data_IF_486601624606
#
_entry.id   IF_486601624606
#
_cell.length_a   1.000
_cell.length_b   1.000
_cell.length_c   1.000
_cell.angle_alpha   90.00
_cell.angle_beta   90.00
_cell.angle_gamma   90.00
#
_symmetry.space_group_name_H-M   'P 1'
#
loop_
_entity.id
_entity.type
_entity.pdbx_description
1 polymer ?
#
# COMPACT_ATOMS: atom_id res chain seq x y z
N UNK A 1 -69.02 9.37 -28.63
CA UNK A 1 -67.61 9.73 -28.88
C UNK A 1 -66.26 9.45 -27.97
N UNK A 2 -66.01 8.55 -27.46
CA UNK A 2 -65.20 8.50 -26.11
C UNK A 2 -63.46 8.31 -27.02
N UNK A 3 -62.73 9.33 -26.45
CA UNK A 3 -61.35 9.33 -26.87
C UNK A 3 -60.63 9.11 -25.41
N UNK A 4 -59.76 7.84 -25.64
CA UNK A 4 -59.42 6.86 -24.08
C UNK A 4 -57.89 7.32 -24.92
N UNK A 5 -57.19 8.04 -24.09
CA UNK A 5 -55.73 8.02 -24.56
C UNK A 5 -55.10 7.69 -23.36
N UNK A 6 -54.76 6.25 -23.36
CA UNK A 6 -53.76 5.67 -22.52
C UNK A 6 -52.25 6.32 -22.71
N UNK A 7 -51.65 6.93 -21.42
CA UNK A 7 -50.63 7.13 -21.28
C UNK A 7 -49.41 6.20 -21.15
N UNK A 8 -49.23 5.66 -22.29
CA UNK A 8 -48.08 4.26 -21.90
C UNK A 8 -46.73 5.27 -21.29
N UNK A 9 -46.53 4.98 -20.22
CA UNK A 9 -45.70 4.94 -18.66
C UNK A 9 -44.42 3.96 -19.36
N UNK A 10 -43.56 4.28 -20.01
CA UNK A 10 -41.84 3.40 -19.88
C UNK A 10 -41.38 2.98 -18.49
N UNK A 11 -40.86 1.67 -18.81
CA UNK A 11 -40.50 1.16 -17.47
C UNK A 11 -39.05 1.61 -17.20
N UNK A 12 -38.77 2.86 -15.61
CA UNK A 12 -37.35 2.85 -15.78
C UNK A 12 -36.26 1.99 -15.85
N UNK A 13 -35.24 1.94 -17.07
CA UNK A 13 -34.69 1.03 -16.31
C UNK A 13 -33.82 1.31 -15.10
N UNK A 14 -34.22 0.90 -14.28
CA UNK A 14 -33.21 0.51 -13.12
C UNK A 14 -31.65 0.28 -13.86
N UNK A 15 -30.69 1.18 -13.15
CA UNK A 15 -29.14 1.36 -13.56
C UNK A 15 -28.84 0.02 -12.63
N UNK A 16 -28.17 -1.04 -13.57
CA UNK A 16 -27.22 -2.24 -12.32
C UNK A 16 -26.67 -1.88 -11.30
N UNK A 17 -26.81 -2.56 -10.25
CA UNK A 17 -26.39 -2.03 -8.93
C UNK A 17 -25.25 -2.90 -9.21
N UNK A 18 -23.90 -2.39 -8.78
CA UNK A 18 -22.56 -3.01 -8.45
C UNK A 18 -22.59 -4.71 -8.24
N UNK A 19 -22.07 -5.34 -9.58
CA UNK A 19 -22.52 -6.60 -8.82
C UNK A 19 -22.30 -7.32 -7.73
N UNK A 20 -22.90 -8.35 -6.83
CA UNK A 20 -23.02 -9.08 -6.02
C UNK A 20 -21.47 -9.82 -5.72
N UNK A 21 -20.84 -10.09 -6.81
CA UNK A 21 -19.43 -10.02 -6.35
C UNK A 21 -17.88 -9.08 -6.13
N UNK A 22 -18.18 -8.17 -6.38
CA UNK A 22 -17.60 -6.76 -5.71
C UNK A 22 -18.04 -6.50 -4.40
N UNK A 23 -18.88 -6.48 -4.05
CA UNK A 23 -19.82 -6.03 -2.98
C UNK A 23 -19.16 -7.05 -1.46
N UNK A 24 -19.05 -8.27 -2.26
CA UNK A 24 -18.85 -9.55 -1.16
C UNK A 24 -16.90 -9.63 -1.33
N UNK A 25 -16.36 -8.95 -2.08
CA UNK A 25 -14.75 -9.40 -1.52
C UNK A 25 -14.29 -7.83 -1.36
N UNK A 26 -15.07 -7.04 -1.15
CA UNK A 26 -14.64 -5.70 -0.29
C UNK A 26 -15.37 -5.82 1.07
N UNK A 27 -15.87 -6.65 1.37
CA UNK A 27 -16.71 -7.06 2.73
C UNK A 27 -15.59 -7.95 3.33
N UNK A 28 -15.19 -9.06 2.52
CA UNK A 28 -13.80 -10.10 2.84
C UNK A 28 -12.97 -8.75 3.24
N UNK A 29 -12.40 -8.24 2.10
CA UNK A 29 -11.22 -7.46 2.95
C UNK A 29 -11.05 -6.80 3.73
N UNK A 30 -12.11 -5.92 3.87
CA UNK A 30 -12.64 -5.10 4.82
C UNK A 30 -12.21 -5.69 6.24
N UNK A 31 -13.30 -7.24 6.60
CA UNK A 31 -13.30 -8.03 7.45
C UNK A 31 -11.78 -8.41 8.00
N UNK A 32 -10.79 -8.80 6.96
CA UNK A 32 -9.83 -9.10 7.16
C UNK A 32 -8.74 -8.26 7.81
N UNK A 33 -8.62 -6.87 6.99
CA UNK A 33 -8.17 -5.66 7.55
C UNK A 33 -8.61 -5.32 9.22
N UNK A 34 -9.77 -5.56 9.54
CA UNK A 34 -10.05 -5.37 10.80
C UNK A 34 -9.79 -5.93 11.59
N UNK A 35 -9.57 -7.48 11.58
CA UNK A 35 -9.27 -8.46 12.29
C UNK A 35 -7.80 -8.78 12.24
N UNK A 36 -7.23 -8.47 11.29
CA UNK A 36 -5.65 -8.00 11.52
C UNK A 36 -5.21 -7.05 12.45
N UNK A 37 -6.29 -5.87 12.38
CA UNK A 37 -5.84 -5.05 13.68
C UNK A 37 -6.13 -5.02 14.77
N UNK A 38 -7.60 -5.99 15.14
CA UNK A 38 -8.10 -6.40 16.39
C UNK A 38 -7.25 -7.86 16.96
N UNK A 39 -6.98 -8.24 15.91
CA UNK A 39 -6.06 -9.54 17.05
C UNK A 39 -5.30 -10.18 16.28
N UNK A 40 -4.48 -9.50 15.41
CA UNK A 40 -3.16 -9.17 14.74
C UNK A 40 -3.44 -10.77 13.82
N UNK A 41 -1.90 -11.38 13.08
CA UNK A 41 -2.23 -12.52 12.13
C UNK A 41 -2.13 -13.76 12.58
N UNK A 42 -1.47 -13.87 14.07
CA UNK A 42 -1.63 -15.18 14.60
C UNK A 42 -3.05 -16.10 14.88
N UNK A 43 -4.10 -14.90 15.29
CA UNK A 43 -5.48 -15.04 15.67
C UNK A 43 -6.09 -15.13 14.14
N UNK A 44 -5.87 -14.49 12.91
CA UNK A 44 -6.99 -14.23 11.83
C UNK A 44 -7.04 -15.75 11.58
N UNK A 45 -7.97 -16.40 11.30
CA UNK A 45 -8.28 -17.42 10.67
C UNK A 45 -9.41 -17.43 9.53
N UNK A 46 -9.28 -17.95 8.20
CA UNK A 46 -10.62 -17.56 7.25
C UNK A 46 -11.74 -18.19 7.34
N UNK A 47 -12.16 -18.54 8.58
CA UNK A 47 -13.67 -18.92 9.75
C UNK A 47 -13.98 -17.74 9.91
N UNK A 48 -12.97 -16.89 10.81
CA UNK A 48 -13.15 -15.57 11.42
C UNK A 48 -13.80 -14.95 10.21
N UNK A 49 -12.91 -14.71 9.08
CA UNK A 49 -12.78 -13.84 8.20
C UNK A 49 -14.62 -13.78 7.25
N UNK A 50 -14.47 -15.38 7.04
CA UNK A 50 -15.99 -15.73 6.69
C UNK A 50 -17.00 -14.79 7.67
N UNK A 51 -17.32 -15.28 8.52
CA UNK A 51 -18.33 -15.59 9.47
C UNK A 51 -18.73 -13.30 9.70
N UNK A 52 -16.98 -12.66 10.00
CA UNK A 52 -17.41 -11.06 9.58
C UNK A 52 -17.87 -10.48 8.71
N UNK A 53 -17.27 -10.92 7.27
CA UNK A 53 -17.57 -10.63 6.53
C UNK A 53 -18.97 -11.11 5.79
N UNK A 54 -20.01 -11.85 6.40
CA UNK A 54 -21.11 -12.92 6.10
C UNK A 54 -20.35 -13.57 4.85
N UNK A 55 -19.93 -13.99 4.62
CA UNK A 55 -19.26 -14.84 3.65
C UNK A 55 -18.88 -16.32 3.54
N UNK A 56 -19.25 -17.00 2.54
CA UNK A 56 -18.58 -18.87 2.65
C UNK A 56 -17.69 -18.77 2.63
N UNK A 57 -16.52 -19.76 3.21
CA UNK A 57 -15.18 -19.67 3.03
C UNK A 57 -14.61 -20.41 1.59
N UNK A 58 -15.45 -21.21 0.72
CA UNK A 58 -15.56 -21.53 -0.63
C UNK A 58 -15.51 -20.34 -1.21
N UNK A 59 -16.01 -19.17 -0.68
CA UNK A 59 -16.12 -18.02 -1.59
C UNK A 59 -14.98 -17.39 -1.48
N UNK A 60 -14.21 -16.89 -0.58
CA UNK A 60 -13.00 -16.81 0.13
C UNK A 60 -11.85 -17.48 -0.54
N UNK A 61 -12.10 -19.18 -0.87
CA UNK A 61 -11.01 -19.81 -1.13
C UNK A 61 -10.48 -19.93 -2.59
N UNK A 62 -11.50 -19.78 -3.15
CA UNK A 62 -12.13 -19.52 -4.21
C UNK A 62 -11.12 -18.27 -5.15
N UNK A 63 -11.01 -17.48 -4.45
CA UNK A 63 -9.97 -15.81 -4.68
C UNK A 63 -8.59 -16.16 -4.44
N UNK A 64 -8.66 -16.58 -3.04
CA UNK A 64 -7.35 -16.13 -2.09
C UNK A 64 -7.63 -17.89 -1.57
N UNK A 65 -6.58 -18.66 -2.32
CA UNK A 65 -5.64 -20.21 -2.46
C UNK A 65 -5.77 -20.37 -0.29
N UNK A 66 -5.09 -19.06 0.30
CA UNK A 66 -4.35 -19.63 1.26
C UNK A 66 -4.53 -18.11 2.13
N UNK A 67 -4.60 -17.81 3.26
CA UNK A 67 -4.44 -17.01 4.50
C UNK A 67 -3.45 -15.98 4.27
N UNK A 68 -2.36 -15.79 3.88
CA UNK A 68 -1.43 -15.39 3.23
C UNK A 68 -1.45 -14.47 2.02
N UNK A 69 -2.40 -15.16 1.22
CA UNK A 69 -2.88 -14.28 -0.33
C UNK A 69 -4.44 -13.67 0.26
N UNK A 70 -4.88 -13.81 0.98
CA UNK A 70 -5.74 -12.78 1.49
C UNK A 70 -5.54 -11.69 2.30
N UNK A 71 -4.23 -11.98 3.57
CA UNK A 71 -3.61 -10.78 3.70
C UNK A 71 -3.00 -9.81 3.43
N UNK A 72 -2.33 -10.36 2.12
CA UNK A 72 -1.50 -9.45 0.77
C UNK A 72 -2.48 -8.83 0.27
N UNK A 73 -3.98 -9.27 -0.10
CA UNK A 73 -4.50 -8.91 -0.99
C UNK A 73 -5.37 -7.68 0.56
N UNK A 74 -5.49 -7.60 1.00
CA UNK A 74 -5.79 -6.92 2.04
C UNK A 74 -4.88 -5.45 2.21
N UNK A 75 -3.59 -5.85 2.27
CA UNK A 75 -2.48 -4.71 2.31
C UNK A 75 -2.00 -4.61 0.87
N UNK A 76 -2.46 -5.43 0.02
CA UNK A 76 -2.68 -4.65 -1.24
C UNK A 76 -3.62 -2.97 -1.41
N UNK A 77 -5.20 -3.53 -1.17
CA UNK A 77 -5.95 -2.47 -1.11
C UNK A 77 -5.55 -0.90 -0.41
N UNK A 78 -4.19 -0.46 -0.01
CA UNK A 78 -3.57 0.14 0.56
C UNK A 78 -3.26 1.13 -0.48
N UNK A 79 -3.63 2.86 -0.62
CA UNK A 79 -3.06 3.22 -1.46
C UNK A 79 -1.79 3.15 -2.08
N UNK A 80 -1.29 2.76 -3.30
CA UNK A 80 0.22 2.49 -4.24
C UNK A 80 0.55 4.39 -4.19
N UNK A 81 2.13 3.89 -3.70
CA UNK A 81 3.00 5.26 -3.88
C UNK A 81 2.90 5.85 -5.00
N UNK A 82 2.56 6.99 -5.83
CA UNK A 82 2.75 7.00 -7.20
C UNK A 82 4.16 8.47 -7.32
N UNK A 83 5.33 7.55 -8.03
CA UNK A 83 6.42 8.93 -8.10
C UNK A 83 6.23 9.84 -8.90
N UNK A 84 6.33 11.32 -8.49
CA UNK A 84 6.49 12.15 -8.84
C UNK A 84 7.45 12.92 -9.63
N UNK A 85 7.44 13.67 -11.00
CA UNK A 85 8.45 14.21 -11.40
C UNK A 85 8.53 15.84 -11.37
N UNK A 86 8.74 16.58 -10.82
CA UNK A 86 9.20 17.60 -10.49
C UNK A 86 10.13 18.73 -11.09
N UNK A 87 11.04 18.08 -11.39
CA UNK A 87 11.94 17.94 -12.37
C UNK A 87 13.18 18.12 -11.26
N UNK A 88 12.95 17.73 -9.66
CA UNK A 88 14.79 18.01 -9.08
C UNK A 88 13.86 16.75 -8.02
N UNK A 89 15.53 16.01 -7.74
CA UNK A 89 15.55 14.32 -6.88
C UNK A 89 14.86 14.82 -5.51
N UNK A 90 14.87 16.36 -4.66
CA UNK A 90 14.61 16.07 -3.49
C UNK A 90 12.96 16.63 -3.11
N UNK A 91 12.22 17.27 -4.37
CA UNK A 91 11.38 17.77 -4.28
C UNK A 91 10.03 16.72 -4.57
N UNK A 92 11.21 15.73 -5.75
CA UNK A 92 10.09 14.21 -5.89
C UNK A 92 9.97 13.38 -4.64
N UNK A 93 11.07 13.19 -3.87
CA UNK A 93 11.43 12.35 -3.05
C UNK A 93 10.47 12.81 -1.73
N UNK A 94 10.56 14.04 -1.45
CA UNK A 94 10.01 14.71 -0.45
C UNK A 94 8.40 14.30 -0.54
N UNK A 95 8.07 14.41 -2.29
CA UNK A 95 6.44 14.21 -2.19
C UNK A 95 5.80 13.09 -2.32
N UNK A 96 6.90 11.93 -2.50
CA UNK A 96 6.48 10.39 -2.15
C UNK A 96 6.18 10.29 -0.60
N UNK A 97 7.38 10.69 -0.31
CA UNK A 97 7.31 10.88 1.65
C UNK A 97 6.03 11.56 2.13
N UNK A 98 5.89 12.44 1.51
CA UNK A 98 4.40 13.12 1.96
C UNK A 98 3.17 12.11 1.49
N UNK A 99 3.20 11.75 0.79
CA UNK A 99 2.48 10.44 0.02
C UNK A 99 2.09 9.28 1.00
N UNK A 100 3.17 8.46 1.36
CA UNK A 100 3.44 7.67 2.87
C UNK A 100 2.82 8.36 3.30
N UNK A 101 3.44 9.62 4.56
CA UNK A 101 2.69 9.80 5.76
C UNK A 101 1.22 10.01 6.00
N UNK A 102 0.86 10.36 4.48
CA UNK A 102 -0.89 10.16 4.42
C UNK A 102 -1.53 8.80 4.45
N UNK A 103 -0.49 7.95 4.02
CA UNK A 103 -1.31 6.17 4.27
C UNK A 103 -1.03 5.88 5.49
N UNK A 104 0.24 6.11 6.28
CA UNK A 104 0.58 6.02 7.37
C UNK A 104 -0.53 6.22 8.74
N UNK A 105 -1.06 7.77 8.32
CA UNK A 105 -1.94 8.39 9.68
C UNK A 105 -3.08 7.85 9.33
N UNK A 106 -3.59 7.37 8.27
CA UNK A 106 -4.82 6.18 7.77
C UNK A 106 -4.98 4.82 8.71
N UNK A 107 -5.59 4.87 10.00
CA UNK A 107 -5.89 3.47 10.33
C UNK A 107 -6.61 2.72 9.63
N UNK A 108 -6.17 0.95 9.50
CA UNK A 108 -5.50 0.51 10.28
C UNK A 108 -3.90 0.43 9.93
N UNK A 109 -3.39 1.07 9.10
CA UNK A 109 -2.04 1.01 8.54
C UNK A 109 -0.90 0.69 9.19
N UNK A 110 -0.91 1.47 10.32
CA UNK A 110 0.15 1.69 11.21
C UNK A 110 0.21 0.17 12.24
N UNK A 111 -0.71 -0.29 12.43
CA UNK A 111 -0.77 -1.68 13.18
C UNK A 111 -0.43 -2.99 12.56
N UNK A 112 -0.74 -2.85 11.13
CA UNK A 112 -0.70 -4.52 10.53
C UNK A 112 1.32 -5.04 10.43
N UNK A 113 1.38 -3.62 9.78
CA UNK A 113 2.60 -3.73 8.99
C UNK A 113 3.90 -4.40 9.98
N UNK A 114 3.82 -4.16 11.35
CA UNK A 114 4.90 -5.01 12.43
C UNK A 114 3.96 -6.02 12.82
N UNK A 115 3.07 -6.53 12.82
CA UNK A 115 2.47 -7.81 12.93
C UNK A 115 3.05 -8.93 11.68
N UNK A 116 3.20 -7.92 9.90
CA UNK A 116 3.51 -9.21 9.14
C UNK A 116 5.06 -9.45 8.97
N UNK A 117 6.19 -8.47 9.38
CA UNK A 117 7.45 -8.21 9.46
C UNK A 117 7.73 -9.07 10.72
N UNK A 118 6.86 -9.20 11.64
CA UNK A 118 7.53 -10.35 12.70
C UNK A 118 7.05 -12.08 12.23
N UNK A 119 5.67 -11.93 11.92
CA UNK A 119 5.44 -13.20 11.01
C UNK A 119 6.02 -14.23 10.06
N UNK A 120 6.54 -12.62 9.14
CA UNK A 120 7.34 -12.91 7.87
C UNK A 120 8.51 -13.90 8.10
N UNK A 121 9.25 -13.90 9.29
CA UNK A 121 10.41 -14.20 9.94
C UNK A 121 10.43 -15.56 10.16
N UNK A 122 9.07 -16.23 10.37
CA UNK A 122 9.32 -17.71 10.95
C UNK A 122 7.78 -18.55 9.97
N UNK A 123 7.02 -17.45 9.19
CA UNK A 123 6.49 -18.46 8.28
C UNK A 123 6.56 -18.04 6.50
N UNK A 124 7.36 -19.30 5.90
CA UNK A 124 7.52 -18.89 4.78
C UNK A 124 6.74 -18.88 3.68
N UNK A 125 5.64 -19.68 3.59
CA UNK A 125 4.24 -19.07 3.08
C UNK A 125 3.50 -17.72 2.81
N UNK A 126 3.82 -16.96 4.44
CA UNK A 126 3.52 -15.31 4.11
C UNK A 126 5.18 -14.66 3.24
N UNK A 127 6.67 -15.01 3.56
CA UNK A 127 7.25 -14.55 3.03
C UNK A 127 7.43 -14.48 1.67
N UNK A 128 6.73 -15.71 0.65
CA UNK A 128 6.59 -16.18 -0.55
C UNK A 128 6.27 -15.28 -1.30
N UNK A 129 4.78 -14.27 -0.31
CA UNK A 129 3.64 -13.80 -1.26
C UNK A 129 3.99 -12.43 -0.49
N UNK A 130 4.69 -12.02 0.61
CA UNK A 130 5.26 -10.70 0.85
C UNK A 130 6.28 -9.58 0.74
N UNK A 131 7.55 -10.82 0.43
CA UNK A 131 8.72 -10.41 -0.46
C UNK A 131 8.52 -9.72 -1.34
N UNK A 132 7.73 -10.43 -2.56
CA UNK A 132 7.96 -9.76 -4.16
C UNK A 132 6.72 -8.11 -3.81
N UNK A 133 6.09 -8.32 -3.16
CA UNK A 133 5.29 -6.85 -3.00
C UNK A 133 5.87 -5.67 -1.88
N UNK A 134 6.98 -6.18 -0.76
CA UNK A 134 7.82 -5.42 -0.30
C UNK A 134 8.82 -4.65 -1.79
N UNK A 135 9.22 -5.52 -2.84
CA UNK A 135 9.94 -5.06 -3.96
C UNK A 135 9.30 -4.25 -4.88
N UNK A 136 8.07 -4.92 -5.07
CA UNK A 136 7.22 -3.17 -5.94
C UNK A 136 7.02 -2.30 -5.24
N UNK A 137 6.76 -2.07 -3.68
CA UNK A 137 6.69 -0.78 -3.03
C UNK A 137 8.05 0.07 -3.04
N UNK A 138 9.14 -0.44 -3.51
CA UNK A 138 10.46 -0.02 -3.65
C UNK A 138 10.45 1.00 -4.80
N UNK A 139 9.70 0.91 -6.05
CA UNK A 139 9.86 0.93 -7.60
C UNK A 139 9.72 2.27 -7.31
N UNK A 140 8.92 3.01 -6.83
CA UNK A 140 8.27 4.54 -6.86
C UNK A 140 9.69 5.33 -6.29
N UNK A 141 10.14 4.74 -5.42
CA UNK A 141 11.68 5.40 -4.78
C UNK A 141 12.39 5.32 -6.08
N UNK A 142 13.01 4.12 -6.33
CA UNK A 142 13.85 3.50 -7.57
C UNK A 142 13.73 4.69 -8.59
N UNK A 143 12.22 4.98 -9.41
CA UNK A 143 12.42 5.49 -10.14
C UNK A 143 12.60 7.08 -10.53
N UNK A 144 12.20 7.23 -9.07
CA UNK A 144 13.05 9.06 -8.97
C UNK A 144 14.05 8.91 -9.12
N UNK A 145 15.04 8.11 -8.39
CA UNK A 145 16.76 8.27 -8.36
C UNK A 145 16.96 7.84 -9.72
N UNK A 146 16.35 6.74 -11.03
CA UNK A 146 16.98 6.82 -12.05
C UNK A 146 16.65 8.10 -12.82
N UNK A 147 15.63 8.83 -12.54
CA UNK A 147 15.87 9.85 -13.57
C UNK A 147 16.11 11.00 -13.06
N UNK A 148 16.33 11.06 -11.65
CA UNK A 148 17.62 12.18 -11.08
C UNK A 148 19.20 11.91 -11.95
N UNK A 149 19.17 10.11 -11.80
CA UNK A 149 20.74 9.86 -12.89
C UNK A 149 20.29 10.42 -14.07
N UNK A 150 18.95 10.35 -14.69
CA UNK A 150 19.19 11.02 -16.36
C UNK A 150 18.95 12.14 -16.54
N UNK A 151 18.70 13.03 -15.16
CA UNK A 151 18.63 14.94 -15.77
C UNK A 151 20.31 14.97 -15.08
N UNK A 152 21.30 14.01 -14.63
CA UNK A 152 22.27 14.58 -14.12
C UNK A 152 22.54 15.09 -12.88
N UNK A 153 21.43 14.95 -12.08
CA UNK A 153 21.55 15.34 -10.77
C UNK A 153 22.46 14.36 -9.54
N UNK A 154 22.44 13.40 -10.24
CA UNK A 154 23.02 12.14 -9.15
C UNK A 154 23.94 11.07 -10.51
N UNK A 155 25.42 10.93 -9.83
CA UNK A 155 26.26 10.43 -10.71
C UNK A 155 25.76 9.14 -11.31
N UNK A 156 26.15 8.40 -12.23
CA UNK A 156 26.01 7.44 -13.00
C UNK A 156 26.37 5.93 -12.35
N UNK A 157 27.05 6.41 -11.28
CA UNK A 157 27.65 5.40 -10.68
C UNK A 157 27.05 4.85 -9.11
N UNK A 158 25.72 6.06 -9.30
CA UNK A 158 24.92 5.64 -8.03
C UNK A 158 24.03 4.30 -7.60
N UNK A 159 24.34 4.22 -6.59
CA UNK A 159 24.29 2.72 -5.96
C UNK A 159 22.31 2.94 -6.00
N UNK A 160 21.71 2.61 -6.61
CA UNK A 160 20.14 2.95 -6.49
C UNK A 160 19.39 2.14 -5.69
N UNK A 161 19.77 0.78 -5.49
CA UNK A 161 18.86 -0.19 -4.49
C UNK A 161 19.75 0.72 -3.04
N UNK A 162 21.29 0.59 -2.99
CA UNK A 162 21.40 1.22 -1.59
C UNK A 162 20.57 2.28 -0.98
N UNK A 163 20.58 3.20 -2.13
CA UNK A 163 19.57 4.42 -1.95
C UNK A 163 18.08 4.46 -1.35
N UNK A 164 17.44 3.44 -2.15
CA UNK A 164 15.97 3.42 -1.77
C UNK A 164 16.39 2.68 -0.45
N UNK A 165 16.94 1.52 -0.37
CA UNK A 165 17.33 1.15 1.38
C UNK A 165 17.64 2.17 2.74
N UNK A 166 18.32 2.94 2.14
CA UNK A 166 18.73 4.13 3.49
C UNK A 166 17.50 4.78 3.90
N UNK A 167 16.70 5.41 2.15
CA UNK A 167 15.46 5.71 2.85
C UNK A 167 14.12 5.09 3.07
N UNK A 168 13.98 4.11 2.71
CA UNK A 168 12.98 3.36 3.71
C UNK A 168 13.37 2.67 5.14
N UNK A 169 14.93 2.41 4.93
CA UNK A 169 15.53 2.28 6.17
C UNK A 169 15.15 2.94 7.34
N UNK A 170 15.58 4.30 6.99
CA UNK A 170 15.54 5.31 8.21
C UNK A 170 14.28 5.64 8.21
N UNK A 171 13.20 5.65 7.68
CA UNK A 171 11.64 5.55 7.74
C UNK A 171 11.06 4.32 8.66
N UNK A 172 11.20 2.84 8.49
CA UNK A 172 10.79 1.96 9.06
C UNK A 172 11.74 1.49 10.63
N UNK A 173 13.06 2.32 10.32
CA UNK A 173 13.64 2.39 12.43
C UNK A 173 12.76 3.61 12.93
N UNK A 174 12.61 4.92 12.26
CA UNK A 174 12.11 5.81 13.24
C UNK A 174 10.38 5.44 13.94
N UNK A 175 9.37 4.48 12.91
CA UNK A 175 8.42 3.74 12.92
C UNK A 175 8.06 2.96 14.10
N UNK A 176 9.54 1.61 13.96
CA UNK A 176 9.07 0.82 14.72
C UNK A 176 10.46 0.77 16.06
N UNK A 177 11.41 1.30 15.75
CA UNK A 177 12.30 0.79 16.33
C UNK A 177 12.68 1.70 17.54
N UNK A 178 13.05 3.05 16.76
CA UNK A 178 13.37 3.91 17.61
C UNK A 178 12.67 5.34 17.61
N UNK A 179 11.59 5.44 17.95
CA UNK A 179 10.48 6.13 17.76
C UNK A 179 10.98 7.47 17.59
N UNK A 180 11.20 8.95 17.00
CA UNK A 180 11.48 10.13 16.64
C UNK A 180 10.77 10.46 15.41
N UNK A 181 11.22 12.27 14.96
CA UNK A 181 10.98 13.07 14.10
C UNK A 181 10.61 12.20 12.57
N UNK A 182 9.46 12.56 12.23
CA UNK A 182 8.87 11.54 10.97
C UNK A 182 8.32 12.62 9.77
N UNK A 183 8.73 14.36 10.52
CA UNK A 183 8.38 15.29 10.01
C UNK A 183 8.72 15.44 8.35
N UNK A 184 8.13 16.68 7.51
CA UNK A 184 9.05 16.75 6.29
C UNK A 184 9.98 17.31 6.23
N UNK A 185 10.37 17.91 7.66
CA UNK A 185 11.71 18.53 7.98
C UNK A 185 12.95 17.87 8.10
N UNK A 186 12.30 16.81 9.27
CA UNK A 186 13.43 15.90 9.38
C UNK A 186 14.04 14.97 7.97
N UNK A 187 13.01 14.94 7.04
CA UNK A 187 13.20 13.36 6.26
C UNK A 187 14.21 14.80 5.15
N UNK A 188 13.83 15.53 4.59
CA UNK A 188 14.73 16.48 3.97
C UNK A 188 15.79 16.61 4.22
N UNK A 189 16.45 17.32 5.93
CA UNK A 189 17.74 16.76 6.55
C UNK A 189 18.19 15.58 6.10
N UNK A 190 17.66 14.47 6.41
CA UNK A 190 17.89 13.51 6.17
C UNK A 190 18.34 12.77 4.38
N UNK A 191 17.70 13.18 3.72
CA UNK A 191 18.12 13.31 2.25
C UNK A 191 19.03 14.52 2.08
N UNK A 192 19.32 15.44 2.72
CA UNK A 192 20.61 16.21 1.95
C UNK A 192 21.64 15.65 2.45
N UNK A 193 21.82 14.82 3.69
CA UNK A 193 22.80 14.28 3.68
C UNK A 193 23.08 13.38 2.96
N UNK A 194 21.85 11.91 2.78
CA UNK A 194 22.11 11.01 1.77
C UNK A 194 22.47 11.27 0.07
N UNK A 195 21.68 12.59 -0.62
CA UNK A 195 21.96 12.62 -1.65
C UNK A 195 23.47 13.59 -1.86
N UNK A 196 24.09 14.70 -0.98
CA UNK A 196 25.32 15.07 -0.70
C UNK A 196 26.12 13.62 -0.73
N UNK A 197 26.27 12.68 0.16
CA UNK A 197 26.85 11.66 0.49
C UNK A 197 27.04 10.97 -1.06
N UNK A 198 25.74 10.62 -1.95
CA UNK A 198 26.14 9.81 -3.37
C UNK A 198 26.72 11.12 -4.28
N UNK A 199 26.97 11.79 -3.93
CA UNK A 199 27.54 13.25 -4.96
C UNK A 199 26.41 13.55 -5.45
N UNK A 200 25.33 14.14 -4.63
CA UNK A 200 24.72 14.85 -5.85
C UNK A 200 25.10 16.31 -5.87
N UNK A 201 24.93 17.27 -7.23
CA UNK A 201 25.41 18.13 -7.22
C UNK A 201 24.02 19.22 -6.87
N UNK A 202 24.77 20.27 -5.98
CA UNK A 202 23.78 21.35 -5.46
C UNK A 202 22.98 20.74 -4.62
N UNK A 203 23.24 20.10 -3.34
CA UNK A 203 22.80 20.21 -2.37
C UNK A 203 23.66 20.37 -1.02
#
# INVERSE_FOLDING_TARGET
MKDDSAVATSPVKRRPGRPRSMQSEEAIIYATTMLLTDEGYASLTVAKVAARARASKSTIYRRWPTKEHLVIEAFNRWPALSPSDKGDVMSDLLDLFRQFLRILHKPPSNAIMPTLVAERAHNPALAAVFDPLMQRRRDPARLILMRAIERGELPRSTDVELAVDAIMGITVLRLYFIPGDLSIKAMRRFLEVLLHGLGARGY
#
